data_IF_200624673591
#
_entry.id   IF_200624673591
#
_cell.length_a   1.000
_cell.length_b   1.000
_cell.length_c   1.000
_cell.angle_alpha   90.00
_cell.angle_beta   90.00
_cell.angle_gamma   90.00
#
_symmetry.space_group_name_H-M   'P 1'
#
loop_
_entity.id
_entity.type
_entity.pdbx_description
1 polymer ?
#
# COMPACT_ATOMS: atom_id res chain seq x y z
N UNK A 1 -2.83 -17.80 9.00
CA UNK A 1 -3.13 -19.12 7.56
C UNK A 1 -3.31 -17.98 6.35
N UNK A 2 -4.03 -17.17 6.43
CA UNK A 2 -4.30 -16.28 4.90
C UNK A 2 -3.52 -16.09 4.32
N UNK A 3 -2.58 -15.23 5.11
CA UNK A 3 -0.77 -14.70 4.58
C UNK A 3 0.10 -16.18 3.78
N UNK A 4 0.10 -17.60 4.27
CA UNK A 4 0.80 -18.43 4.14
C UNK A 4 0.09 -18.56 2.74
N UNK A 5 -1.12 -19.11 2.17
CA UNK A 5 -2.10 -19.36 1.35
C UNK A 5 -1.32 -19.54 -0.11
N UNK A 6 -0.80 -18.00 -0.23
CA UNK A 6 0.02 -18.05 -1.36
C UNK A 6 1.51 -19.03 -1.28
N UNK A 7 1.72 -19.42 -0.03
CA UNK A 7 3.36 -20.17 -0.16
C UNK A 7 3.47 -21.17 0.30
N UNK A 8 2.07 -21.83 1.41
CA UNK A 8 2.11 -22.83 1.31
C UNK A 8 1.11 -24.17 0.61
N UNK A 9 -0.04 -23.56 0.38
CA UNK A 9 -1.07 -24.45 -0.17
C UNK A 9 -1.01 -23.96 -1.90
N UNK A 10 -1.20 -23.17 -2.27
CA UNK A 10 -0.83 -22.70 -3.55
C UNK A 10 0.11 -23.30 -3.84
N UNK A 11 1.49 -22.66 -3.38
CA UNK A 11 2.58 -22.78 -4.03
C UNK A 11 2.75 -21.83 -5.35
N UNK A 12 2.41 -20.39 -5.16
CA UNK A 12 2.56 -19.66 -6.35
C UNK A 12 4.24 -19.34 -6.68
N UNK A 13 5.23 -19.97 -6.35
CA UNK A 13 6.94 -19.24 -6.33
C UNK A 13 7.04 -18.03 -5.55
N UNK A 14 6.18 -17.12 -5.03
CA UNK A 14 6.67 -15.70 -5.04
C UNK A 14 7.99 -15.21 -4.15
N UNK A 15 8.49 -14.43 -4.54
CA UNK A 15 9.40 -14.22 -3.61
C UNK A 15 9.88 -13.57 -2.25
N UNK A 16 8.35 -12.95 -1.71
CA UNK A 16 7.88 -12.65 -0.12
C UNK A 16 6.04 -12.50 -0.45
N UNK A 17 5.83 -12.90 1.11
CA UNK A 17 4.88 -13.12 1.74
C UNK A 17 4.56 -11.01 2.29
N UNK A 18 3.20 -11.18 1.76
CA UNK A 18 2.70 -9.64 2.73
C UNK A 18 1.66 -10.16 3.62
N UNK A 19 1.80 -9.29 4.79
CA UNK A 19 0.70 -9.69 5.81
C UNK A 19 -0.76 -9.62 5.23
N UNK A 20 -1.49 -10.35 5.55
CA UNK A 20 -3.22 -10.28 5.15
C UNK A 20 -3.63 -9.78 6.61
N UNK A 21 -3.65 -8.38 6.31
CA UNK A 21 -5.30 -7.49 6.82
C UNK A 21 -5.97 -6.71 6.44
N UNK A 22 -6.88 -5.86 7.05
CA UNK A 22 -7.66 -4.46 6.55
C UNK A 22 -6.05 -3.23 7.20
N UNK A 23 -6.36 -2.55 5.92
CA UNK A 23 -5.49 -1.22 6.33
C UNK A 23 -6.11 -0.57 7.56
N UNK A 24 -7.55 -0.65 7.73
CA UNK A 24 -7.74 0.41 8.63
C UNK A 24 -7.48 -0.83 9.81
N UNK A 25 -7.03 -1.44 9.88
CA UNK A 25 -6.84 -1.89 11.74
C UNK A 25 -6.06 -1.42 12.59
N UNK A 26 -5.58 -0.44 12.24
CA UNK A 26 -5.05 0.89 13.64
C UNK A 26 -5.87 1.58 13.94
N UNK A 27 -7.05 1.61 12.85
CA UNK A 27 -8.41 3.02 13.59
C UNK A 27 -8.84 2.90 14.47
N UNK A 28 -9.38 1.67 15.20
CA UNK A 28 -9.78 1.30 16.88
C UNK A 28 -9.31 1.88 17.77
N UNK A 29 -8.01 1.86 17.48
CA UNK A 29 -6.70 1.98 18.70
C UNK A 29 -6.95 3.88 19.17
N UNK A 30 -7.00 4.61 17.88
CA UNK A 30 -7.00 6.01 18.22
C UNK A 30 -8.74 6.30 18.56
N UNK A 31 -9.33 5.28 18.45
CA UNK A 31 -11.08 5.87 19.04
C UNK A 31 -12.19 5.91 17.37
N UNK A 32 -11.69 5.36 16.34
CA UNK A 32 -11.96 5.11 15.66
C UNK A 32 -13.22 3.93 15.62
N UNK A 33 -14.51 3.99 15.15
CA UNK A 33 -15.61 2.94 15.12
C UNK A 33 -15.41 2.32 13.81
N UNK A 34 -15.09 1.32 13.44
CA UNK A 34 -14.83 0.65 12.03
C UNK A 34 -15.58 -0.43 12.64
N UNK A 35 -16.84 -0.87 11.47
CA UNK A 35 -17.34 -2.40 11.21
C UNK A 35 -17.04 -2.62 9.37
N UNK A 36 -17.43 -4.18 9.39
CA UNK A 36 -16.87 -4.39 8.13
C UNK A 36 -18.47 -4.78 7.99
N UNK A 37 -19.32 -4.08 7.25
CA UNK A 37 -20.44 -4.97 6.42
C UNK A 37 -20.73 -5.56 5.38
N UNK A 38 -20.84 -7.04 5.43
CA UNK A 38 -21.25 -7.66 4.35
C UNK A 38 -22.19 -6.75 2.85
N UNK A 39 -21.01 -6.57 1.89
CA UNK A 39 -21.22 -6.57 0.50
C UNK A 39 -21.71 -5.14 0.30
N UNK A 40 -21.12 -4.14 2.03
CA UNK A 40 -20.90 -2.93 2.02
C UNK A 40 -19.50 -2.62 1.49
N UNK A 41 -18.59 -3.09 2.84
CA UNK A 41 -17.30 -2.81 3.13
C UNK A 41 -17.33 -2.50 4.30
N UNK A 42 -16.15 -1.71 4.77
CA UNK A 42 -15.88 -0.58 5.82
C UNK A 42 -17.12 0.34 5.74
N UNK A 43 -17.09 0.83 7.01
CA UNK A 43 -18.19 2.03 7.69
C UNK A 43 -17.27 2.51 8.65
N UNK A 44 -17.49 3.28 9.06
CA UNK A 44 -17.62 4.28 10.36
C UNK A 44 -18.43 4.91 10.66
N UNK A 45 -18.62 4.59 12.29
CA UNK A 45 -20.33 5.19 12.43
C UNK A 45 -19.71 6.43 13.31
N UNK A 46 -18.71 7.01 13.48
CA UNK A 46 -18.48 8.19 14.28
C UNK A 46 -17.23 9.08 12.93
N UNK A 47 -17.68 9.10 12.09
CA UNK A 47 -17.13 9.69 10.69
C UNK A 47 -16.38 11.60 11.34
N UNK A 48 -15.46 11.43 10.87
CA UNK A 48 -14.78 12.77 11.32
C UNK A 48 -15.62 14.17 10.21
N UNK A 49 -16.36 15.13 10.81
CA UNK A 49 -16.90 16.20 10.32
C UNK A 49 -16.33 18.01 10.74
N UNK A 50 -15.72 17.84 12.16
CA UNK A 50 -15.49 18.73 13.10
C UNK A 50 -13.78 18.85 13.70
N UNK A 51 -13.36 19.97 13.69
CA UNK A 51 -12.12 20.20 14.40
C UNK A 51 -12.44 19.34 15.70
N UNK A 52 -13.43 19.47 16.06
CA UNK A 52 -13.79 18.78 17.47
C UNK A 52 -13.69 17.27 17.43
N UNK A 53 -13.91 16.58 16.22
CA UNK A 53 -14.08 15.35 16.12
C UNK A 53 -12.52 14.68 16.93
N UNK A 54 -11.84 15.46 15.33
CA UNK A 54 -9.95 15.19 15.31
C UNK A 54 -9.52 15.09 17.27
N UNK A 55 -10.25 16.19 17.70
CA UNK A 55 -9.48 16.33 18.89
C UNK A 55 -9.66 15.03 19.65
N UNK A 56 -10.88 14.19 19.55
CA UNK A 56 -11.18 13.52 20.34
C UNK A 56 -10.36 12.06 19.89
N UNK A 57 -9.69 11.92 18.88
CA UNK A 57 -8.73 10.97 18.45
C UNK A 57 -7.41 10.52 19.74
N UNK A 58 -7.29 9.32 20.18
CA UNK A 58 -6.36 9.15 20.83
C UNK A 58 -5.31 8.65 19.90
N UNK A 59 -3.82 8.16 20.69
CA UNK A 59 -2.84 7.96 20.57
C UNK A 59 -2.60 6.16 20.56
N UNK A 60 -2.27 5.85 19.51
CA UNK A 60 -2.19 3.50 19.49
C UNK A 60 -0.73 3.85 20.62
N UNK A 61 -0.87 2.78 21.24
CA UNK A 61 0.05 1.87 21.49
C UNK A 61 0.01 0.76 21.03
N UNK A 62 0.90 0.41 20.13
CA UNK A 62 0.61 -0.87 19.05
C UNK A 62 0.98 -2.21 20.04
N UNK A 63 1.65 -2.27 20.75
CA UNK A 63 2.10 -3.28 22.09
C UNK A 63 0.65 -4.03 22.66
N UNK A 64 -0.33 -2.79 22.91
CA UNK A 64 -1.77 -4.01 23.83
C UNK A 64 -2.73 -3.73 22.69
N UNK A 65 -2.77 -2.41 21.73
CA UNK A 65 -4.22 -2.48 20.86
C UNK A 65 -4.25 -3.31 19.70
N UNK A 66 -3.04 -3.18 19.53
CA UNK A 66 -2.61 -4.34 17.35
C UNK A 66 -1.69 -5.64 18.12
N UNK A 67 -1.59 -6.01 19.49
CA UNK A 67 -0.94 -6.93 19.82
C UNK A 67 -0.79 -8.31 19.01
N UNK A 68 -2.16 -9.05 18.75
CA UNK A 68 -2.68 -9.92 17.83
C UNK A 68 -1.81 -10.03 16.05
N UNK A 69 -1.45 -8.53 15.98
CA UNK A 69 -0.93 -8.19 14.94
C UNK A 69 0.34 -8.68 14.92
N UNK A 70 1.03 -7.82 15.71
CA UNK A 70 2.54 -8.58 16.16
C UNK A 70 3.12 -10.01 16.06
N UNK A 71 2.20 -10.84 17.33
CA UNK A 71 2.17 -12.04 17.76
C UNK A 71 1.98 -12.64 16.27
N UNK A 72 1.24 -12.77 15.16
CA UNK A 72 1.00 -12.66 13.59
C UNK A 72 2.18 -12.90 13.29
N UNK A 73 2.88 -11.60 13.12
CA UNK A 73 4.19 -11.30 12.23
C UNK A 73 5.57 -12.39 13.05
N UNK A 74 5.30 -12.40 14.39
CA UNK A 74 6.42 -13.11 15.26
C UNK A 74 6.16 -15.00 14.97
N UNK A 75 4.99 -15.24 14.60
CA UNK A 75 4.67 -16.53 14.18
C UNK A 75 5.01 -16.36 12.90
N UNK A 76 4.89 -15.81 11.97
CA UNK A 76 4.94 -16.00 10.60
C UNK A 76 6.40 -16.02 10.42
N UNK A 77 7.45 -15.16 10.94
CA UNK A 77 8.79 -15.45 10.82
C UNK A 77 9.37 -16.62 11.04
N UNK A 78 8.62 -17.35 12.02
CA UNK A 78 9.46 -18.95 12.03
C UNK A 78 9.07 -19.56 11.12
N UNK A 79 7.61 -19.37 10.38
CA UNK A 79 7.17 -20.66 9.55
C UNK A 79 7.34 -20.14 8.07
N UNK A 80 7.71 -18.98 7.55
CA UNK A 80 7.97 -17.92 6.38
C UNK A 80 9.38 -18.57 5.88
N UNK A 81 9.75 -19.10 5.05
CA UNK A 81 10.76 -19.58 4.09
C UNK A 81 11.51 -18.17 2.89
N UNK A 82 10.22 -17.39 3.29
CA UNK A 82 10.57 -16.25 2.38
C UNK A 82 9.95 -14.58 2.91
N UNK A 83 10.83 -13.73 2.74
CA UNK A 83 10.77 -12.74 3.57
C UNK A 83 9.47 -12.26 3.73
N UNK A 84 8.83 -11.45 4.79
CA UNK A 84 7.64 -10.40 5.05
C UNK A 84 7.48 -9.53 5.19
N UNK A 85 6.77 -8.85 3.75
CA UNK A 85 5.96 -7.61 4.22
C UNK A 85 5.07 -7.13 5.00
N UNK A 86 5.60 -6.12 6.02
CA UNK A 86 4.21 -5.25 6.60
C UNK A 86 4.00 -4.37 6.02
N UNK A 87 2.78 -3.89 6.49
CA UNK A 87 1.73 -2.39 5.61
C UNK A 87 1.06 -1.99 6.29
N UNK A 88 0.76 -1.00 5.92
CA UNK A 88 -0.01 0.16 6.34
C UNK A 88 -0.92 1.01 5.24
N UNK A 89 -1.75 1.34 5.95
CA UNK A 89 -3.07 2.37 4.88
C UNK A 89 -2.35 3.97 5.14
N UNK A 90 -1.58 4.77 4.34
CA UNK A 90 -1.26 5.90 4.11
C UNK A 90 -2.20 7.20 4.61
N UNK A 91 -2.19 8.26 5.19
CA UNK A 91 -2.71 9.08 5.97
C UNK A 91 -3.99 9.72 4.77
N UNK A 92 -3.72 9.74 3.86
CA UNK A 92 -4.75 10.04 2.72
C UNK A 92 -6.28 9.28 2.53
N UNK A 93 -5.69 8.03 2.34
CA UNK A 93 -6.60 7.03 2.07
C UNK A 93 -7.72 7.06 3.70
N UNK A 94 -6.75 6.72 4.98
CA UNK A 94 -7.16 6.69 6.68
C UNK A 94 -8.08 7.26 6.56
N UNK A 95 -7.80 9.04 6.26
CA UNK A 95 -8.65 10.31 6.78
C UNK A 95 -9.43 10.31 5.41
N UNK A 96 -9.53 9.67 4.43
CA UNK A 96 -10.97 9.64 3.67
C UNK A 96 -11.58 8.76 3.97
N UNK A 97 -11.38 7.38 4.59
CA UNK A 97 -12.48 6.59 5.56
C UNK A 97 -13.07 7.61 6.41
N UNK A 98 -11.77 8.13 7.80
CA UNK A 98 -12.66 8.57 8.16
C UNK A 98 -13.52 9.62 7.94
N UNK A 99 -13.87 10.57 6.82
CA UNK A 99 -14.39 11.84 6.78
C UNK A 99 -15.60 11.32 5.86
N UNK A 100 -15.49 10.36 4.90
CA UNK A 100 -16.46 10.00 3.96
C UNK A 100 -17.39 8.90 5.06
N UNK A 101 -16.70 8.07 5.79
CA UNK A 101 -17.80 7.37 6.47
C UNK A 101 -17.78 6.22 5.91
N UNK A 102 -16.98 5.59 4.89
CA UNK A 102 -16.94 4.12 4.29
C UNK A 102 -16.30 4.89 3.10
N UNK A 103 -16.56 3.57 1.95
CA UNK A 103 -16.15 3.65 0.83
C UNK A 103 -16.89 4.90 0.03
N UNK A 104 -15.81 5.25 -1.20
CA UNK A 104 -16.36 6.75 -1.45
C UNK A 104 -15.90 6.48 -3.10
N UNK A 105 -16.84 7.23 -4.33
CA UNK A 105 -15.86 7.41 -5.81
C UNK A 105 -15.12 8.61 -5.79
N UNK A 106 -15.85 9.51 -5.17
CA UNK A 106 -15.73 11.34 -5.37
C UNK A 106 -14.76 11.71 -4.46
N UNK A 107 -14.69 11.17 -2.97
CA UNK A 107 -13.87 11.90 -2.25
C UNK A 107 -14.42 13.38 -1.79
N UNK A 108 -15.79 13.83 -2.25
CA UNK A 108 -15.51 15.14 -2.19
C UNK A 108 -16.07 15.46 -0.71
N UNK A 109 -16.21 14.65 0.67
CA UNK A 109 -16.21 15.17 1.40
C UNK A 109 -14.96 15.58 2.12
N UNK A 110 -14.20 14.55 1.62
CA UNK A 110 -12.61 14.65 2.33
C UNK A 110 -12.06 15.69 1.53
N UNK A 111 -11.99 15.84 0.24
CA UNK A 111 -11.48 17.43 -0.52
C UNK A 111 -11.91 18.39 0.06
N UNK A 112 -13.56 18.88 -0.08
CA UNK A 112 -14.19 19.74 0.89
C UNK A 112 -13.33 19.89 2.30
N UNK A 113 -13.59 19.07 3.00
CA UNK A 113 -12.61 18.99 4.49
C UNK A 113 -11.07 19.71 3.94
N UNK A 114 -10.64 19.05 3.34
CA UNK A 114 -8.40 19.57 3.03
C UNK A 114 -9.04 20.99 2.89
N UNK A 115 -10.21 21.73 1.98
CA UNK A 115 -9.71 22.50 1.35
C UNK A 115 -9.97 23.68 2.06
N UNK A 116 -11.68 23.51 2.97
CA UNK A 116 -12.10 24.51 3.62
C UNK A 116 -11.44 24.74 5.10
N UNK A 117 -11.15 23.83 5.55
CA UNK A 117 -10.56 23.54 7.02
C UNK A 117 -8.87 23.26 6.95
N UNK A 118 -7.98 24.06 6.25
CA UNK A 118 -6.50 23.19 6.07
C UNK A 118 -5.57 23.08 7.14
N UNK A 119 -5.90 24.16 8.47
CA UNK A 119 -5.30 23.68 9.71
C UNK A 119 -6.06 22.44 10.20
N UNK A 120 -7.44 22.65 10.18
CA UNK A 120 -7.94 20.95 10.84
C UNK A 120 -7.30 19.94 10.53
N UNK A 121 -7.41 19.77 8.87
CA UNK A 121 -6.46 18.72 7.89
C UNK A 121 -5.20 18.65 8.41
N UNK A 122 -4.57 19.79 8.03
CA UNK A 122 -2.70 19.08 8.85
C UNK A 122 -2.85 18.41 10.24
N UNK A 123 -3.96 18.74 10.79
CA UNK A 123 -3.58 18.49 12.70
C UNK A 123 -4.00 16.94 12.27
N UNK A 124 -5.08 16.33 11.27
CA UNK A 124 -5.88 14.83 11.50
C UNK A 124 -4.08 14.25 10.05
N UNK A 125 -3.45 14.74 9.23
CA UNK A 125 -2.67 14.33 8.92
C UNK A 125 -1.62 13.84 9.95
N UNK A 126 -1.28 14.89 10.73
CA UNK A 126 -0.16 15.05 12.02
C UNK A 126 -0.37 13.04 12.78
N UNK A 127 -1.93 13.52 13.21
CA UNK A 127 -2.16 12.55 14.30
C UNK A 127 -1.86 10.97 13.41
N UNK A 128 -2.56 10.77 12.17
CA UNK A 128 -2.43 9.38 11.14
C UNK A 128 -1.08 9.62 11.02
N UNK A 129 -0.55 10.50 11.13
CA UNK A 129 1.40 10.24 10.47
C UNK A 129 2.26 9.55 11.83
N UNK A 130 1.99 10.05 13.16
CA UNK A 130 2.33 9.66 14.33
C UNK A 130 1.73 8.34 14.72
N UNK A 131 0.34 7.40 14.10
CA UNK A 131 -0.09 6.53 14.22
C UNK A 131 0.77 5.85 13.32
N UNK A 132 0.71 5.88 12.37
CA UNK A 132 1.12 5.29 11.09
C UNK A 132 2.25 4.86 11.24
N UNK A 133 3.76 5.52 12.33
CA UNK A 133 4.74 5.34 12.46
C UNK A 133 4.86 4.94 13.27
N UNK A 134 4.17 4.37 14.52
CA UNK A 134 4.53 3.82 15.55
C UNK A 134 3.80 2.63 15.49
N UNK A 135 2.72 2.60 14.44
CA UNK A 135 2.00 0.84 14.41
C UNK A 135 3.29 0.31 13.40
N UNK A 136 3.83 0.98 12.27
CA UNK A 136 4.79 0.39 11.35
C UNK A 136 6.08 -0.01 12.02
N UNK A 137 6.95 0.67 12.99
CA UNK A 137 7.98 0.33 13.44
C UNK A 137 8.24 -0.37 14.87
N UNK A 138 6.30 -0.85 15.12
CA UNK A 138 6.40 -2.06 15.99
C UNK A 138 6.21 -3.26 15.10
N UNK A 139 5.75 -3.32 14.07
CA UNK A 139 5.60 -4.33 12.84
C UNK A 139 6.95 -4.84 12.43
N UNK A 140 7.87 -3.86 12.16
CA UNK A 140 9.06 -3.96 12.38
C UNK A 140 9.87 -4.70 13.40
N UNK A 141 9.67 -4.12 14.82
CA UNK A 141 10.49 -4.66 15.74
C UNK A 141 9.77 -6.04 15.99
N UNK A 142 8.62 -6.66 15.66
CA UNK A 142 8.06 -7.86 15.23
C UNK A 142 8.74 -9.00 14.39
N UNK A 143 9.18 -8.12 13.63
CA UNK A 143 9.92 -9.22 12.16
C UNK A 143 9.27 -8.72 10.89
N UNK A 144 8.62 -7.67 10.95
CA UNK A 144 8.66 -7.49 9.35
C UNK A 144 9.85 -6.87 8.57
N UNK A 145 10.32 -7.52 7.36
CA UNK A 145 11.63 -7.58 6.46
C UNK A 145 11.10 -6.31 5.43
N UNK A 146 10.05 -6.24 5.19
CA UNK A 146 9.81 -4.64 4.29
C UNK A 146 9.01 -3.81 4.45
N UNK A 147 8.47 -3.06 4.16
CA UNK A 147 7.27 -2.37 4.62
C UNK A 147 6.67 -1.61 3.29
N UNK A 148 5.36 -1.85 3.08
CA UNK A 148 4.56 -1.10 1.92
C UNK A 148 3.32 -0.24 2.66
N UNK A 149 3.31 1.18 2.33
CA UNK A 149 2.39 1.87 2.04
C UNK A 149 1.28 1.79 1.12
N UNK A 150 0.30 1.73 1.32
CA UNK A 150 -0.80 1.91 0.47
C UNK A 150 -1.56 3.08 0.63
N UNK A 151 -1.82 3.81 -0.55
CA UNK A 151 -2.33 5.11 -0.52
C UNK A 151 -3.29 4.90 -1.58
N UNK A 152 -4.39 4.33 -1.76
CA UNK A 152 -5.16 3.48 -2.82
C UNK A 152 -6.09 4.69 -3.29
N UNK A 153 -6.07 5.50 -2.27
CA UNK A 153 -7.64 6.78 -3.00
C UNK A 153 -6.40 7.72 -3.39
N UNK A 154 -5.18 7.88 -3.33
CA UNK A 154 -4.71 9.48 -3.89
C UNK A 154 -4.61 9.98 -4.96
N UNK A 155 -4.75 8.58 -5.74
CA UNK A 155 -4.83 9.45 -7.16
C UNK A 155 -6.12 9.85 -7.15
N UNK A 156 -7.29 10.22 -6.53
CA UNK A 156 -7.92 11.31 -6.65
C UNK A 156 -7.95 13.05 -6.62
N UNK A 157 -6.49 12.76 -5.80
CA UNK A 157 -6.00 14.36 -6.06
C UNK A 157 -5.10 14.72 -6.92
N UNK A 158 -4.96 15.90 -7.36
CA UNK A 158 -3.92 16.62 -8.12
C UNK A 158 -2.57 16.75 -7.55
N UNK A 159 -1.65 16.82 -8.56
CA UNK A 159 0.11 17.12 -7.89
C UNK A 159 -0.01 18.38 -7.21
N UNK A 160 -0.64 19.58 -7.25
CA UNK A 160 -0.30 20.17 -6.46
C UNK A 160 -1.15 19.98 -4.91
N UNK A 161 -2.47 19.72 -4.76
CA UNK A 161 -2.59 19.17 -3.66
C UNK A 161 -1.69 18.06 -2.86
N UNK A 162 -1.31 16.95 -3.51
CA UNK A 162 -0.82 16.36 -3.20
C UNK A 162 0.61 16.92 -2.64
N UNK A 163 1.02 18.50 -3.03
CA UNK A 163 2.79 18.80 -2.76
C UNK A 163 1.97 19.53 -1.52
N UNK A 164 0.61 20.17 -1.46
CA UNK A 164 0.55 21.00 -0.17
C UNK A 164 -0.03 20.55 1.00
N UNK A 165 -0.75 19.08 0.69
CA UNK A 165 -1.97 18.41 1.91
C UNK A 165 -0.96 17.15 2.01
N UNK A 166 -0.74 16.65 1.17
CA UNK A 166 -0.13 15.00 1.34
C UNK A 166 1.03 14.93 1.58
N UNK A 167 2.03 15.12 1.17
CA UNK A 167 3.67 15.41 0.59
C UNK A 167 4.35 15.32 2.11
N UNK A 168 3.95 16.76 2.88
CA UNK A 168 5.00 16.90 4.00
C UNK A 168 4.69 15.75 5.21
N UNK A 169 3.58 15.21 5.67
CA UNK A 169 3.38 14.15 6.43
C UNK A 169 3.83 12.89 5.74
N UNK A 170 3.86 12.42 4.68
CA UNK A 170 4.47 11.47 3.84
C UNK A 170 5.60 11.33 4.05
N UNK A 171 6.73 12.48 3.94
CA UNK A 171 7.92 12.82 4.05
C UNK A 171 8.18 12.56 5.53
N UNK A 172 7.89 13.37 6.47
CA UNK A 172 7.57 12.57 8.06
C UNK A 172 7.25 11.55 8.34
N UNK A 173 6.64 10.60 7.84
CA UNK A 173 6.89 9.19 7.80
C UNK A 173 7.76 8.50 7.31
N UNK A 174 8.24 8.78 6.04
CA UNK A 174 9.05 8.00 5.49
C UNK A 174 10.57 8.55 6.12
N UNK A 175 10.64 9.73 6.60
CA UNK A 175 12.03 9.83 7.21
C UNK A 175 12.08 9.06 8.64
N UNK A 176 11.24 8.95 9.11
CA UNK A 176 11.48 8.11 10.45
C UNK A 176 11.06 6.48 10.40
N UNK A 177 10.92 6.16 9.42
CA UNK A 177 11.13 5.12 9.23
C UNK A 177 11.68 4.27 8.49
N UNK A 178 12.91 5.16 7.64
CA UNK A 178 13.90 4.85 6.80
C UNK A 178 15.23 4.65 8.10
N UNK A 179 14.83 5.56 9.26
CA UNK A 179 15.76 4.95 10.42
C UNK A 179 15.60 3.29 11.20
N UNK A 180 14.59 2.64 10.96
CA UNK A 180 14.52 0.88 11.02
C UNK A 180 15.46 0.43 10.02
N UNK A 181 15.92 0.63 8.77
CA UNK A 181 16.85 -0.14 8.33
C UNK A 181 16.09 -1.15 7.53
N UNK A 182 14.80 -1.04 7.14
CA UNK A 182 14.63 -2.01 6.54
C UNK A 182 13.95 -1.41 5.36
N UNK A 183 13.51 -2.06 3.79
CA UNK A 183 13.35 -0.97 2.44
C UNK A 183 11.75 -0.92 2.79
N UNK A 184 11.69 0.19 2.30
CA UNK A 184 10.18 1.68 2.23
C UNK A 184 9.75 1.16 0.68
N UNK A 185 8.65 0.58 0.85
CA UNK A 185 7.40 0.64 -0.55
C UNK A 185 6.21 1.81 -0.43
N UNK A 186 6.40 2.81 -1.20
CA UNK A 186 4.76 3.48 -1.58
C UNK A 186 4.14 2.70 -2.91
N UNK A 187 2.55 2.69 -2.75
CA UNK A 187 2.09 2.00 -3.68
C UNK A 187 0.39 2.81 -3.38
N UNK A 188 -0.02 3.69 -4.77
CA UNK A 188 -1.72 3.74 -4.66
C UNK A 188 -1.76 3.66 -6.33
N UNK A 189 -3.11 3.51 -6.25
CA UNK A 189 -4.13 2.83 -7.60
C UNK A 189 -4.08 4.56 -8.01
N UNK A 190 -4.33 4.42 -9.60
CA UNK A 190 -4.45 5.36 -10.08
C UNK A 190 -3.53 6.73 -9.93
N UNK A 191 -2.58 6.10 -9.48
CA UNK A 191 -1.47 8.01 -8.84
C UNK A 191 -0.11 8.24 -10.00
N UNK A 192 0.27 8.08 -11.32
CA UNK A 192 0.45 7.70 -11.94
C UNK A 192 1.62 9.17 -12.39
N UNK A 193 0.38 10.29 -12.03
CA UNK A 193 0.69 11.51 -12.01
C UNK A 193 1.66 11.80 -10.79
N UNK A 194 1.78 11.10 -9.74
CA UNK A 194 2.32 11.37 -8.28
C UNK A 194 4.21 10.72 -8.29
N UNK A 195 3.99 9.93 -9.56
CA UNK A 195 5.21 8.62 -8.94
C UNK A 195 6.33 9.40 -9.23
N UNK A 196 6.30 10.91 -9.43
CA UNK A 196 7.81 11.74 -9.36
C UNK A 196 7.72 12.45 -8.31
N UNK A 197 6.57 12.44 -7.44
CA UNK A 197 6.70 13.09 -5.97
C UNK A 197 6.97 12.30 -5.05
N UNK A 198 6.74 10.97 -5.20
CA UNK A 198 6.86 9.82 -4.21
C UNK A 198 8.36 9.08 -4.67
N UNK A 199 9.12 9.89 -5.76
CA UNK A 199 10.29 9.10 -5.90
C UNK A 199 11.65 10.26 -4.86
N UNK A 200 10.67 11.61 -5.02
CA UNK A 200 11.62 12.21 -4.31
C UNK A 200 11.63 12.51 -2.61
N UNK A 201 10.69 11.58 -1.97
CA UNK A 201 10.42 10.72 -0.69
C UNK A 201 11.65 10.17 -0.70
N UNK A 202 11.90 9.79 1.06
CA UNK A 202 12.89 8.78 1.34
C UNK A 202 12.61 7.70 1.64
N UNK A 203 11.93 7.02 0.71
CA UNK A 203 11.62 5.45 0.41
C UNK A 203 12.54 4.83 -0.77
N UNK A 204 12.33 3.05 -1.24
CA UNK A 204 13.70 3.02 -1.84
C UNK A 204 12.87 2.56 -3.20
N UNK A 205 11.53 1.80 -3.21
CA UNK A 205 10.76 1.32 -4.06
C UNK A 205 9.25 2.50 -4.36
N UNK A 206 9.07 2.31 -5.69
CA UNK A 206 7.85 3.14 -5.90
C UNK A 206 7.01 2.21 -6.44
N UNK A 207 6.05 1.84 -6.52
CA UNK A 207 5.20 0.96 -6.99
C UNK A 207 4.12 1.75 -7.74
N UNK A 208 3.97 0.84 -8.96
CA UNK A 208 3.08 1.54 -9.69
C UNK A 208 1.72 0.66 -10.44
N UNK A 209 0.74 1.43 -10.49
CA UNK A 209 -0.07 0.60 -11.71
C UNK A 209 -0.20 0.23 -12.98
N UNK A 210 -0.68 -0.16 -13.66
CA UNK A 210 -0.31 -0.43 -15.00
C UNK A 210 -0.99 0.80 -15.85
N UNK A 211 -1.32 2.32 -15.52
CA UNK A 211 -1.10 3.23 -16.92
C UNK A 211 -0.18 4.01 -16.21
N UNK A 212 1.07 3.32 -15.88
CA UNK A 212 2.12 4.23 -16.36
C UNK A 212 3.46 3.07 -16.66
N UNK A 213 3.73 2.92 -17.96
CA UNK A 213 4.67 1.86 -18.07
C UNK A 213 6.12 1.63 -17.37
N UNK A 214 6.98 0.91 -16.61
CA UNK A 214 7.84 1.12 -16.31
C UNK A 214 9.08 1.81 -16.78
N UNK A 215 9.23 1.92 -18.50
CA UNK A 215 10.35 2.28 -19.14
C UNK A 215 9.95 4.04 -19.29
N UNK A 216 8.49 4.75 -19.32
CA UNK A 216 8.23 6.08 -19.02
C UNK A 216 8.55 6.53 -17.65
N UNK A 217 7.94 5.83 -16.44
CA UNK A 217 8.78 6.20 -15.63
C UNK A 217 10.05 5.94 -15.25
N UNK A 218 11.04 5.52 -15.64
CA UNK A 218 11.99 5.53 -15.68
C UNK A 218 12.62 7.07 -16.59
N UNK A 219 12.07 7.17 -17.54
CA UNK A 219 12.32 8.72 -18.50
C UNK A 219 11.94 9.48 -17.86
N UNK A 220 10.91 10.00 -17.05
CA UNK A 220 10.28 10.56 -15.86
C UNK A 220 11.50 10.82 -15.02
N UNK A 221 12.67 10.61 -14.67
CA UNK A 221 13.96 10.38 -13.95
C UNK A 221 13.73 9.50 -12.45
N UNK A 222 12.76 9.03 -12.58
CA UNK A 222 12.45 7.96 -11.00
C UNK A 222 14.05 6.64 -11.22
N UNK A 223 14.61 7.43 -10.45
CA UNK A 223 16.07 6.33 -10.30
C UNK A 223 15.77 5.54 -9.78
N UNK A 224 14.82 5.62 -8.49
CA UNK A 224 14.44 4.32 -7.43
C UNK A 224 13.91 3.30 -7.70
N UNK A 225 13.95 1.71 -6.96
CA UNK A 225 13.33 0.54 -7.38
C UNK A 225 12.07 1.13 -7.70
N UNK A 226 11.65 -0.02 -8.97
CA UNK A 226 10.32 -0.09 -9.16
C UNK A 226 9.37 -1.12 -8.89
N UNK A 227 8.09 -0.86 -8.53
CA UNK A 227 7.42 -2.54 -8.19
C UNK A 227 6.39 -2.16 -8.90
N UNK A 228 6.29 -3.80 -9.84
CA UNK A 228 4.70 -3.43 -10.43
C UNK A 228 4.97 -4.36 -11.87
N UNK A 229 3.85 -4.38 -12.56
CA UNK A 229 2.93 -3.49 -12.98
C UNK A 229 1.35 -4.00 -13.88
N UNK A 230 1.70 -5.47 -14.18
CA UNK A 230 0.24 -6.35 -14.61
C UNK A 230 -0.42 -5.79 -14.68
N UNK A 231 -1.75 -5.22 -15.38
CA UNK A 231 -3.06 -4.98 -14.99
C UNK A 231 -3.52 -6.32 -14.60
N UNK A 232 -4.17 -6.47 -13.37
CA UNK A 232 -4.75 -7.76 -13.06
C UNK A 232 -5.54 -8.29 -14.20
N UNK A 233 -6.41 -7.44 -14.77
CA UNK A 233 -7.15 -8.11 -15.72
C UNK A 233 -6.77 -9.01 -16.79
N UNK A 234 -5.40 -8.91 -17.67
CA UNK A 234 -4.68 -9.77 -18.40
C UNK A 234 -4.71 -11.33 -17.53
N UNK A 235 -5.00 -11.46 -16.16
CA UNK A 235 -5.00 -12.65 -16.01
C UNK A 235 -6.13 -13.84 -16.44
N UNK A 236 -7.38 -12.43 -16.92
CA UNK A 236 -8.39 -13.54 -17.22
C UNK A 236 -8.46 -13.65 -18.72
N UNK A 237 -7.34 -13.44 -19.15
CA UNK A 237 -7.21 -13.20 -20.96
C UNK A 237 -6.64 -15.44 -21.05
N UNK A 238 -6.44 -15.56 -22.51
CA UNK A 238 -5.42 -16.87 -22.59
C UNK A 238 -4.28 -16.40 -22.51
N UNK A 239 -3.52 -17.55 -22.46
CA UNK A 239 -2.32 -17.41 -22.29
C UNK A 239 -1.03 -16.70 -23.24
N UNK A 240 -1.52 -16.94 -24.49
CA UNK A 240 -0.39 -16.29 -25.46
C UNK A 240 -0.46 -14.52 -25.31
N UNK A 241 -1.76 -14.02 -24.91
CA UNK A 241 -2.24 -12.60 -24.62
C UNK A 241 -1.03 -11.88 -23.12
N UNK A 242 -0.67 -13.25 -22.20
CA UNK A 242 -0.51 -12.75 -20.72
C UNK A 242 0.55 -12.64 -20.99
N UNK A 243 1.50 -13.81 -21.79
CA UNK A 243 2.83 -13.94 -21.74
C UNK A 243 3.37 -12.95 -22.68
N UNK A 244 2.72 -12.66 -23.55
CA UNK A 244 3.54 -11.32 -24.60
C UNK A 244 3.50 -10.21 -23.85
N UNK A 245 2.22 -9.77 -22.78
CA UNK A 245 2.27 -8.88 -22.07
C UNK A 245 3.00 -8.76 -20.57
N UNK A 246 3.61 -9.95 -20.24
CA UNK A 246 4.84 -10.23 -19.15
C UNK A 246 6.07 -10.06 -19.90
N UNK A 247 6.46 -10.36 -21.12
CA UNK A 247 7.64 -10.10 -22.02
C UNK A 247 7.67 -8.37 -22.05
N UNK A 248 6.93 -7.89 -22.19
CA UNK A 248 6.67 -6.44 -22.26
C UNK A 248 7.16 -5.80 -21.07
N UNK A 249 6.35 -6.42 -20.16
CA UNK A 249 6.94 -5.36 -18.50
C UNK A 249 8.34 -5.98 -18.22
N UNK A 250 8.71 -7.26 -18.44
CA UNK A 250 9.87 -7.91 -17.71
C UNK A 250 10.98 -7.10 -18.58
N UNK A 251 11.00 -6.90 -20.25
CA UNK A 251 11.99 -6.37 -20.95
C UNK A 251 11.74 -4.87 -20.39
N UNK A 252 11.14 -4.05 -20.02
CA UNK A 252 11.34 -2.78 -19.79
C UNK A 252 11.90 -2.85 -18.14
N UNK A 253 11.18 -3.59 -17.44
CA UNK A 253 11.64 -3.89 -15.69
C UNK A 253 13.42 -4.38 -15.88
N UNK A 254 14.18 -4.84 -16.94
CA UNK A 254 15.00 -5.43 -16.86
C UNK A 254 16.27 -4.75 -17.47
N UNK A 255 15.98 -3.20 -17.89
CA UNK A 255 16.20 -2.54 -18.71
C UNK A 255 17.61 -2.03 -17.86
N UNK A 256 17.31 -1.51 -16.36
CA UNK A 256 17.67 -0.96 -15.16
C UNK A 256 18.11 -2.45 -14.00
N UNK A 257 18.66 -2.26 -13.21
CA UNK A 257 18.53 -2.36 -12.16
C UNK A 257 17.42 -1.99 -10.75
N UNK A 258 17.21 -2.94 -9.91
CA UNK A 258 15.97 -1.94 -9.02
C UNK A 258 14.47 -2.56 -9.79
N UNK A 259 14.33 -3.30 -10.02
CA UNK A 259 12.74 -3.62 -10.64
C UNK A 259 12.23 -5.32 -9.97
N UNK A 260 10.56 -4.63 -9.09
CA UNK A 260 9.96 -6.27 -8.72
C UNK A 260 9.27 -6.20 -9.57
N UNK A 261 8.82 -7.76 -10.19
CA UNK A 261 7.64 -7.72 -10.91
C UNK A 261 6.45 -7.93 -9.79
N UNK A 262 5.14 -7.34 -9.99
CA UNK A 262 4.15 -7.23 -9.50
C UNK A 262 2.58 -6.98 -10.12
N UNK A 263 1.62 -7.05 -9.83
CA UNK A 263 0.34 -6.93 -10.16
C UNK A 263 0.27 -5.38 -9.71
N UNK A 264 -0.38 -4.56 -10.72
CA UNK A 264 -0.85 -3.64 -10.36
C UNK A 264 -1.93 -3.05 -9.68
N UNK A 265 -2.64 -4.20 -8.76
CA UNK A 265 -3.65 -3.99 -8.32
C UNK A 265 -3.85 -5.50 -7.61
N UNK A 266 -4.57 -5.64 -6.42
CA UNK A 266 -5.09 -6.71 -6.17
C UNK A 266 -5.48 -8.07 -7.40
N UNK A 267 -5.41 -8.89 -7.23
CA UNK A 267 -6.21 -10.12 -7.85
C UNK A 267 -7.68 -10.00 -7.57
N UNK A 268 -8.47 -10.05 -8.91
CA UNK A 268 -9.52 -10.67 -8.96
C UNK A 268 -9.85 -11.89 -8.45
N UNK A 269 -11.23 -12.53 -7.68
CA UNK A 269 -11.73 -13.94 -7.29
C UNK A 269 -12.07 -14.56 -8.75
N UNK A 270 -12.09 -14.07 -9.82
CA UNK A 270 -12.03 -14.94 -10.75
C UNK A 270 -10.92 -15.58 -11.64
N UNK A 271 -9.84 -15.15 -10.77
CA UNK A 271 -8.66 -15.60 -11.31
C UNK A 271 -7.92 -16.73 -11.02
N UNK A 272 -7.97 -17.78 -11.74
CA UNK A 272 -7.66 -19.53 -11.43
C UNK A 272 -6.19 -19.26 -10.94
N UNK A 273 -6.19 -20.02 -9.91
CA UNK A 273 -4.96 -19.88 -9.01
C UNK A 273 -3.64 -20.34 -10.10
N UNK A 274 -4.17 -21.33 -10.98
CA UNK A 274 -3.08 -22.07 -11.53
C UNK A 274 -2.56 -21.09 -12.83
N UNK A 275 -2.96 -20.11 -13.17
CA UNK A 275 -2.83 -18.79 -13.92
C UNK A 275 -1.74 -18.37 -12.93
N UNK A 276 -2.01 -17.78 -11.90
CA UNK A 276 -0.77 -16.89 -10.96
C UNK A 276 0.17 -17.77 -11.01
N UNK A 277 0.43 -19.37 -10.94
CA UNK A 277 1.52 -19.77 -10.61
C UNK A 277 1.78 -20.00 -11.96
N UNK A 278 1.37 -19.94 -12.77
CA UNK A 278 1.96 -20.06 -14.44
C UNK A 278 2.64 -18.83 -14.24
N UNK A 279 1.93 -17.55 -14.37
CA UNK A 279 3.01 -16.15 -14.26
C UNK A 279 4.15 -16.23 -13.19
N UNK A 280 3.65 -16.51 -12.47
CA UNK A 280 5.55 -16.85 -11.40
C UNK A 280 6.10 -17.76 -11.87
N UNK A 281 5.89 -18.92 -12.36
CA UNK A 281 7.16 -19.88 -13.13
C UNK A 281 7.61 -18.73 -14.20
N UNK A 282 6.86 -18.40 -14.94
CA UNK A 282 7.54 -17.62 -15.98
C UNK A 282 8.34 -16.27 -15.67
N UNK A 283 8.00 -15.88 -15.08
CA UNK A 283 8.88 -14.33 -14.59
C UNK A 283 10.41 -14.67 -14.13
N UNK A 284 10.24 -16.05 -13.38
CA UNK A 284 11.56 -16.21 -12.67
C UNK A 284 12.30 -16.77 -14.25
N UNK A 285 11.67 -17.41 -15.09
CA UNK A 285 12.33 -18.17 -16.08
C UNK A 285 12.56 -17.17 -17.41
N UNK A 286 11.99 -16.25 -17.51
CA UNK A 286 12.51 -14.91 -18.15
C UNK A 286 13.36 -14.66 -17.55
N UNK A 287 13.60 -13.93 -16.79
CA UNK A 287 14.70 -12.89 -15.83
C UNK A 287 15.73 -13.50 -15.77
N UNK A 288 15.79 -14.52 -15.83
CA UNK A 288 17.07 -15.71 -15.42
C UNK A 288 17.58 -15.58 -16.85
N UNK A 289 17.70 -15.26 -17.61
CA UNK A 289 18.35 -15.05 -19.32
C UNK A 289 18.93 -13.86 -19.33
#
# INVERSE_FOLDING_TARGET
RVTRLPIDEYNYGVDAAILFKDIMTPLPAIGVDVEIVNNVGPVISNPIRSVQDIDKLGEIDPETDVDYILDTIKLLRTQLNVPLIGFSGAPFTLASYMIEGGSSRNYHRTKAFMYGEPEAWSRLMDKLGTMVISYVKAQIKAGAQAIQLFDSWVGAVNRQDYRTFIKPVMERIFTELKKEGVPLIMFGVGASHLAEEWADLPLDVVGLDWRLQIREAREKGITKALQGNLDPSYLLAPWPVIEEKLKEILDQGMEQPGYIFNLGHGVFPEVNYETLKRVTSFVHEYSSR
#
